data_IF_010168711667
#
_entry.id   IF_010168711667
#
_cell.length_a   1.000
_cell.length_b   1.000
_cell.length_c   1.000
_cell.angle_alpha   90.00
_cell.angle_beta   90.00
_cell.angle_gamma   90.00
#
_symmetry.space_group_name_H-M   'P 1'
#
loop_
_entity.id
_entity.type
_entity.pdbx_description
1 polymer ?
#
# COMPACT_ATOMS: atom_id res chain seq x y z
N UNK A 1 -16.02 -4.90 0.59
CA UNK A 1 -14.89 -4.84 -0.19
C UNK A 1 -13.57 -5.86 -0.66
N UNK A 2 -12.92 -6.61 -1.78
CA UNK A 2 -12.17 -7.34 -1.79
C UNK A 2 -10.43 -6.61 -1.82
N UNK A 3 -10.03 -6.92 -0.84
CA UNK A 3 -8.55 -6.77 -1.17
C UNK A 3 -7.89 -7.65 -0.68
N UNK A 4 -6.52 -7.29 -2.13
CA UNK A 4 -5.12 -7.91 -2.57
C UNK A 4 -4.24 -7.63 -1.84
N UNK A 5 -3.44 -8.42 -0.99
CA UNK A 5 -2.34 -7.62 -0.09
C UNK A 5 -1.07 -8.54 -0.62
N UNK A 6 -0.14 -7.75 -1.89
CA UNK A 6 1.14 -8.33 -1.58
C UNK A 6 2.33 -7.97 -1.08
N UNK A 7 2.31 -9.31 -0.18
CA UNK A 7 4.12 -8.99 1.08
C UNK A 7 3.46 -9.49 2.21
N UNK A 8 3.24 -10.35 3.05
CA UNK A 8 3.02 -10.65 4.31
C UNK A 8 4.21 -10.29 5.15
N UNK A 9 4.46 -9.04 4.65
CA UNK A 9 5.71 -7.76 5.58
C UNK A 9 4.83 -7.94 7.04
N UNK A 10 5.49 -6.99 7.87
CA UNK A 10 4.59 -6.61 9.37
C UNK A 10 3.73 -5.25 8.75
N UNK A 11 3.67 -5.03 7.61
CA UNK A 11 3.13 -3.37 7.56
C UNK A 11 1.45 -4.48 6.49
N UNK A 12 2.39 -5.67 6.10
CA UNK A 12 1.11 -6.48 5.17
C UNK A 12 0.09 -7.21 6.01
N UNK A 13 0.93 -7.57 6.98
CA UNK A 13 0.40 -8.58 8.31
C UNK A 13 -0.88 -7.47 9.27
N UNK A 14 -0.36 -6.26 9.50
CA UNK A 14 -0.96 -5.32 10.28
C UNK A 14 -2.22 -4.83 9.69
N UNK A 15 -2.07 -4.54 8.18
CA UNK A 15 -3.11 -4.22 7.34
C UNK A 15 -4.33 -5.43 6.89
N UNK A 16 -3.78 -6.71 6.95
CA UNK A 16 -4.76 -7.33 6.85
C UNK A 16 -5.74 -8.02 7.84
N UNK A 17 -4.78 -7.72 9.25
CA UNK A 17 -5.51 -7.92 11.03
C UNK A 17 -6.32 -6.64 11.29
N UNK A 18 -6.50 -5.47 10.08
CA UNK A 18 -7.21 -4.45 10.93
C UNK A 18 -8.42 -4.32 10.06
N UNK A 19 -8.21 -5.02 8.54
CA UNK A 19 -9.62 -5.30 7.12
C UNK A 19 -10.42 -6.21 7.58
N UNK A 20 -9.30 -7.38 8.33
CA UNK A 20 -10.26 -8.49 7.52
C UNK A 20 -11.80 -8.96 8.23
N UNK A 21 -12.35 -8.47 9.28
CA UNK A 21 -13.42 -8.42 10.17
C UNK A 21 -14.45 -7.46 9.23
N UNK A 22 -14.30 -6.85 7.89
CA UNK A 22 -15.02 -5.99 7.36
C UNK A 22 -14.81 -6.17 6.34
N UNK A 23 -13.90 -6.80 5.19
CA UNK A 23 -13.40 -7.24 4.02
C UNK A 23 -13.19 -8.56 3.79
N UNK A 24 -13.13 -8.65 2.20
CA UNK A 24 -12.18 -9.84 1.56
C UNK A 24 -11.25 -9.80 1.67
N UNK A 25 -10.18 -10.37 2.26
CA UNK A 25 -8.58 -10.37 2.04
C UNK A 25 -7.86 -11.53 1.61
N UNK A 26 -7.15 -11.72 0.51
CA UNK A 26 -6.37 -12.13 -0.24
C UNK A 26 -4.93 -11.59 0.10
N UNK A 27 -4.02 -12.67 0.84
CA UNK A 27 -2.76 -12.20 0.80
C UNK A 27 -1.96 -12.94 -0.13
N UNK A 28 -0.89 -12.02 -0.69
CA UNK A 28 0.05 -12.84 -1.67
C UNK A 28 1.56 -13.34 -1.38
N UNK A 29 2.56 -13.81 -0.88
CA UNK A 29 3.67 -14.21 -0.87
C UNK A 29 4.59 -15.16 -1.14
N UNK A 30 5.93 -15.14 -1.30
CA UNK A 30 6.45 -16.16 -1.73
C UNK A 30 7.06 -17.07 -0.76
N UNK A 31 6.49 -16.64 0.48
CA UNK A 31 7.33 -18.02 1.67
C UNK A 31 5.59 -18.03 2.14
N UNK A 32 5.86 -19.36 2.38
CA UNK A 32 4.70 -20.43 2.50
C UNK A 32 4.27 -20.02 4.13
N UNK A 33 5.71 -20.54 5.03
CA UNK A 33 5.40 -20.70 6.24
C UNK A 33 4.83 -19.54 7.03
N UNK A 34 4.09 -18.65 6.61
CA UNK A 34 3.72 -17.00 7.11
C UNK A 34 1.54 -17.65 7.01
N UNK A 35 1.81 -18.62 6.40
CA UNK A 35 0.25 -19.09 6.01
C UNK A 35 -0.68 -19.58 7.10
N UNK A 36 -0.06 -20.21 7.98
CA UNK A 36 -0.87 -20.61 9.37
C UNK A 36 -1.17 -20.07 10.35
N UNK A 37 -0.44 -18.79 9.99
CA UNK A 37 -0.74 -17.32 11.23
C UNK A 37 -2.18 -16.92 10.72
N UNK A 38 -2.51 -16.81 8.99
CA UNK A 38 -3.58 -16.11 8.41
C UNK A 38 -4.80 -17.43 8.28
N UNK A 39 -4.76 -18.23 8.21
CA UNK A 39 -5.84 -19.44 8.36
C UNK A 39 -6.42 -19.33 9.79
N UNK A 40 -5.88 -18.79 10.53
CA UNK A 40 -7.10 -18.43 12.00
C UNK A 40 -8.13 -17.79 11.82
N UNK A 41 -7.69 -16.61 10.79
CA UNK A 41 -8.44 -15.24 10.49
C UNK A 41 -9.01 -15.77 9.35
N UNK A 42 -10.31 -15.53 8.43
CA UNK A 42 -10.89 -15.51 7.23
C UNK A 42 -10.19 -14.89 6.59
N UNK A 43 -8.94 -14.71 5.93
CA UNK A 43 -7.62 -14.59 5.21
C UNK A 43 -7.25 -15.43 4.07
N UNK A 44 -7.97 -15.27 3.20
CA UNK A 44 -6.82 -15.93 2.06
C UNK A 44 -5.92 -15.70 1.60
N UNK A 45 -4.80 -17.27 1.37
CA UNK A 45 -3.41 -17.30 1.03
C UNK A 45 -3.03 -17.98 0.38
N UNK A 46 -2.43 -17.06 -1.07
CA UNK A 46 -1.66 -16.87 -2.29
C UNK A 46 -0.29 -16.97 -2.47
N UNK A 47 0.43 -18.57 -2.50
CA UNK A 47 2.02 -18.72 -2.36
C UNK A 47 2.14 -18.18 -4.19
N UNK A 48 3.23 -17.06 -3.98
CA UNK A 48 3.54 -16.77 -5.41
C UNK A 48 4.20 -15.45 -5.58
N UNK A 49 4.62 -14.95 -6.51
CA UNK A 49 5.20 -13.35 -6.76
C UNK A 49 3.72 -12.93 -7.69
N UNK A 50 3.43 -11.72 -6.84
CA UNK A 50 2.30 -10.57 -7.80
C UNK A 50 2.94 -10.14 -9.22
N UNK A 51 4.18 -9.89 -9.03
CA UNK A 51 4.60 -9.49 -11.10
C UNK A 51 4.34 -11.00 -11.66
N UNK A 52 3.53 -11.70 -11.01
CA UNK A 52 3.31 -13.51 -12.42
C UNK A 52 1.88 -13.26 -12.32
N UNK A 53 0.99 -12.75 -13.65
CA UNK A 53 -0.45 -12.84 -14.13
C UNK A 53 -1.17 -13.93 -13.52
N UNK A 54 -0.22 -14.92 -13.54
CA UNK A 54 -0.83 -16.03 -13.35
C UNK A 54 -1.39 -16.35 -11.75
N UNK A 55 -0.26 -16.01 -10.96
CA UNK A 55 -0.75 -15.98 -9.12
C UNK A 55 -1.71 -14.69 -9.09
N UNK A 56 -1.34 -13.39 -10.00
CA UNK A 56 -3.06 -12.43 -9.73
C UNK A 56 -4.17 -13.15 -9.76
N UNK A 57 -4.50 -14.01 -11.33
CA UNK A 57 -4.95 -14.57 -11.21
C UNK A 57 -5.70 -15.27 -10.02
N UNK A 58 -4.88 -16.34 -9.65
CA UNK A 58 -5.33 -17.70 -8.34
C UNK A 58 -5.65 -16.84 -6.90
N UNK A 59 -5.14 -15.39 -7.12
CA UNK A 59 -5.78 -14.37 -6.13
C UNK A 59 -7.22 -14.00 -6.63
N UNK A 60 -7.93 -13.74 -7.55
CA UNK A 60 -9.04 -13.40 -8.46
C UNK A 60 -8.63 -12.18 -8.39
N UNK A 61 -7.62 -11.63 -8.94
CA UNK A 61 -7.31 -9.91 -8.71
C UNK A 61 -8.37 -8.87 -9.73
N UNK A 62 -9.22 -9.62 -10.93
CA UNK A 62 -10.48 -9.16 -11.44
C UNK A 62 -11.52 -8.65 -10.80
N UNK A 63 -11.42 -9.10 -9.76
CA UNK A 63 -12.83 -9.18 -8.73
C UNK A 63 -12.56 -8.12 -7.85
N UNK A 64 -11.12 -7.90 -7.66
CA UNK A 64 -10.55 -6.94 -6.35
C UNK A 64 -10.92 -5.30 -6.59
N UNK A 65 -11.44 -5.19 -5.59
CA UNK A 65 -11.47 -3.64 -5.28
C UNK A 65 -10.08 -2.32 -5.01
N UNK A 66 -8.98 -3.45 -4.66
CA UNK A 66 -7.90 -2.64 -4.35
C UNK A 66 -6.78 -3.58 -3.71
N UNK A 67 -5.40 -3.21 -4.56
CA UNK A 67 -4.46 -4.18 -4.49
C UNK A 67 -2.91 -3.17 -3.65
N UNK A 68 -2.90 -3.65 -2.79
CA UNK A 68 -1.86 -3.29 -1.86
C UNK A 68 -0.23 -3.87 -2.62
N UNK A 69 0.25 -3.50 -2.50
CA UNK A 69 1.99 -3.85 -2.23
C UNK A 69 2.55 -3.42 -1.08
N UNK A 70 3.11 -4.10 -0.63
CA UNK A 70 3.91 -3.95 0.82
C UNK A 70 5.07 -4.65 0.32
N UNK A 71 6.22 -5.35 -0.01
CA UNK A 71 7.22 -6.26 0.01
C UNK A 71 8.16 -5.14 0.26
N UNK A 72 9.72 -5.96 1.10
CA UNK A 72 10.97 -5.07 1.12
C UNK A 72 11.27 -4.65 -0.08
N UNK A 73 10.42 -4.98 -1.49
CA UNK A 73 11.48 -5.11 -2.88
C UNK A 73 10.62 -3.77 -3.35
N UNK A 74 11.06 -2.73 -3.56
CA UNK A 74 10.32 -1.50 -4.01
C UNK A 74 9.94 -1.86 -5.88
N UNK A 75 11.05 -2.39 -6.57
CA UNK A 75 10.80 -3.20 -7.81
C UNK A 75 9.32 -4.01 -7.86
N UNK A 76 9.44 -4.59 -7.59
CA UNK A 76 8.61 -6.27 -7.25
C UNK A 76 6.96 -5.49 -6.49
N UNK A 77 7.19 -4.44 -5.71
CA UNK A 77 5.97 -3.79 -5.75
C UNK A 77 5.43 -2.93 -6.73
N UNK A 78 6.22 -1.90 -7.05
CA UNK A 78 6.21 -1.80 -8.33
C UNK A 78 5.01 -2.19 -10.13
N UNK A 79 6.31 -3.27 -10.20
CA UNK A 79 5.95 -4.26 -11.58
C UNK A 79 4.70 -4.81 -10.81
N UNK A 80 4.25 -5.74 -9.71
CA UNK A 80 3.06 -5.97 -9.42
C UNK A 80 1.86 -5.36 -9.14
N UNK A 81 1.89 -3.90 -9.07
CA UNK A 81 1.00 -2.40 -9.19
C UNK A 81 0.42 -2.63 -10.46
N UNK A 82 1.25 -2.29 -11.34
CA UNK A 82 1.10 -2.22 -12.81
C UNK A 82 0.49 -3.48 -13.21
N UNK A 83 1.49 -5.16 -13.12
CA UNK A 83 0.54 -5.73 -13.71
C UNK A 83 -0.91 -6.24 -13.09
N UNK A 84 -1.02 -5.78 -11.93
CA UNK A 84 -2.49 -5.83 -11.12
C UNK A 84 -3.95 -4.89 -12.01
N UNK A 85 -3.01 -3.44 -11.90
CA UNK A 85 -3.63 -2.52 -12.64
C UNK A 85 -4.17 -2.86 -13.96
N UNK A 86 -3.29 -3.76 -14.57
CA UNK A 86 -3.58 -4.08 -16.02
C UNK A 86 -4.40 -5.24 -16.35
N UNK A 87 -4.50 -6.24 -15.35
CA UNK A 87 -5.06 -7.43 -15.52
C UNK A 87 -6.32 -7.33 -14.90
N UNK A 88 -6.79 -6.29 -13.87
CA UNK A 88 -8.03 -6.09 -12.98
C UNK A 88 -8.88 -4.87 -12.99
N UNK A 89 -7.96 -3.77 -13.89
CA UNK A 89 -8.85 -2.70 -13.46
C UNK A 89 -8.61 -2.06 -11.87
N UNK A 90 -7.75 -2.62 -11.09
CA UNK A 90 -7.68 -2.51 -9.31
C UNK A 90 -7.34 -1.34 -9.56
N UNK A 91 -7.72 -0.70 -8.32
CA UNK A 91 -7.10 0.52 -7.56
C UNK A 91 -5.62 0.20 -6.71
N UNK A 92 -4.71 0.74 -7.45
CA UNK A 92 -3.36 0.18 -6.79
C UNK A 92 -2.71 1.30 -5.50
N UNK A 93 -2.22 0.69 -4.73
CA UNK A 93 -1.62 1.18 -3.60
C UNK A 93 0.12 0.91 -3.50
N UNK A 94 1.17 1.26 -3.93
CA UNK A 94 2.62 1.06 -3.85
C UNK A 94 3.19 1.65 -3.02
N UNK A 95 3.70 0.53 -1.69
CA UNK A 95 4.82 1.23 -0.80
C UNK A 95 5.89 1.16 -1.68
N UNK A 96 6.93 2.33 -1.08
CA UNK A 96 8.05 2.63 -1.46
C UNK A 96 9.18 3.09 -0.65
N UNK A 97 10.44 2.40 -0.62
CA UNK A 97 11.18 2.66 1.05
C UNK A 97 12.49 3.62 0.48
N UNK A 98 12.31 3.88 -1.04
CA UNK A 98 13.22 4.93 -1.62
C UNK A 98 12.95 6.03 -2.05
N UNK A 99 13.53 7.41 -2.05
CA UNK A 99 12.78 8.59 -2.05
C UNK A 99 12.94 8.46 -3.55
N UNK A 100 14.06 8.24 -4.73
CA UNK A 100 14.10 7.74 -6.06
C UNK A 100 13.11 7.65 -6.78
N UNK A 101 12.41 6.26 -6.22
CA UNK A 101 11.21 6.06 -6.91
C UNK A 101 9.77 6.73 -6.39
N UNK A 102 10.31 7.00 -5.94
CA UNK A 102 8.80 7.89 -5.05
C UNK A 102 8.27 9.68 -6.06
N UNK A 103 9.53 9.85 -6.45
CA UNK A 103 10.03 10.80 -7.53
C UNK A 103 9.86 10.65 -8.86
N UNK A 104 10.54 9.52 -9.17
CA UNK A 104 10.16 9.10 -10.19
C UNK A 104 8.42 8.53 -10.62
N UNK A 105 8.19 7.76 -9.51
CA UNK A 105 6.51 7.74 -9.99
C UNK A 105 5.64 8.86 -9.84
N UNK A 106 6.50 10.54 -9.48
CA UNK A 106 5.15 11.03 -8.87
C UNK A 106 5.68 12.46 -10.11
N UNK A 107 6.62 11.77 -10.63
CA UNK A 107 7.59 13.10 -11.93
C UNK A 107 6.34 13.27 -13.09
N UNK A 108 5.20 12.32 -13.36
CA UNK A 108 4.40 12.86 -14.78
C UNK A 108 3.02 13.28 -14.17
N UNK A 109 2.97 13.51 -12.99
CA UNK A 109 1.28 13.67 -12.63
C UNK A 109 1.02 15.58 -13.55
N UNK A 110 2.30 15.85 -13.95
CA UNK A 110 2.01 17.31 -14.07
C UNK A 110 3.07 17.61 -15.15
N UNK A 111 2.82 16.71 -16.47
CA UNK A 111 3.37 16.55 -17.55
C UNK A 111 2.17 16.16 -18.76
N UNK A 112 1.34 17.11 -19.45
CA UNK A 112 0.43 17.13 -20.49
C UNK A 112 0.55 15.94 -21.54
N UNK A 113 1.82 15.18 -21.78
CA UNK A 113 2.07 14.17 -22.65
C UNK A 113 2.85 12.95 -22.47
N UNK A 114 2.67 12.31 -21.32
CA UNK A 114 2.91 11.13 -20.72
C UNK A 114 1.68 10.14 -20.49
N UNK A 115 2.10 8.46 -20.32
CA UNK A 115 1.44 7.93 -20.43
C UNK A 115 1.40 7.61 -18.68
N UNK A 116 0.33 7.86 -18.05
CA UNK A 116 0.43 7.61 -16.82
C UNK A 116 0.77 6.22 -16.31
N UNK A 117 2.09 6.27 -15.47
CA UNK A 117 1.99 4.97 -14.38
C UNK A 117 1.06 4.59 -13.90
N UNK A 118 0.20 3.53 -14.36
CA UNK A 118 -0.68 3.32 -13.77
C UNK A 118 -0.77 2.99 -12.13
N UNK A 119 -0.18 3.42 -11.32
CA UNK A 119 -0.38 3.46 -10.04
C UNK A 119 -1.03 4.83 -9.15
N UNK A 120 -2.18 3.98 -8.37
CA UNK A 120 -3.17 5.05 -7.97
C UNK A 120 -2.63 6.15 -7.21
N UNK A 121 -1.75 5.55 -6.06
CA UNK A 121 -1.11 5.71 -4.88
C UNK A 121 0.11 4.81 -4.62
N UNK A 122 0.93 6.16 -4.28
CA UNK A 122 2.37 5.98 -3.55
C UNK A 122 2.28 6.22 -2.11
N UNK A 123 3.11 5.05 -1.24
CA UNK A 123 3.15 4.97 -0.02
C UNK A 123 4.76 4.83 -0.09
N UNK A 124 5.36 6.12 0.72
CA UNK A 124 6.32 6.14 1.52
C UNK A 124 6.72 6.56 2.80
N UNK A 125 6.82 5.57 3.44
CA UNK A 125 6.56 4.77 5.12
C UNK A 125 7.48 6.11 5.73
N UNK A 126 8.86 6.09 5.62
CA UNK A 126 9.57 7.09 5.80
C UNK A 126 8.93 8.68 6.19
N UNK A 127 8.77 9.05 5.50
CA UNK A 127 7.90 10.21 4.88
C UNK A 127 6.88 10.60 5.83
N UNK A 128 6.01 9.96 5.80
CA UNK A 128 4.61 9.69 6.84
C UNK A 128 5.46 9.76 8.01
N UNK A 129 5.97 9.10 8.80
CA UNK A 129 6.93 8.93 9.89
C UNK A 129 7.50 10.37 10.18
N UNK A 130 8.33 10.75 9.29
CA UNK A 130 9.05 11.89 9.96
C UNK A 130 8.22 13.15 9.96
N UNK A 131 7.08 12.91 8.75
CA UNK A 131 6.30 14.22 9.64
C UNK A 131 5.47 14.16 10.28
N UNK A 132 4.57 12.72 11.38
CA UNK A 132 4.52 12.94 12.32
C UNK A 132 5.59 13.20 14.00
N UNK A 133 7.07 12.68 13.53
CA UNK A 133 7.68 13.12 14.36
C UNK A 133 7.70 14.55 14.42
N UNK A 134 8.20 15.13 13.24
CA UNK A 134 8.43 16.62 13.35
C UNK A 134 7.00 17.51 13.82
N UNK A 135 6.15 16.73 13.99
CA UNK A 135 4.88 17.50 14.17
C UNK A 135 4.18 17.47 15.67
N UNK A 136 4.93 15.92 16.53
CA UNK A 136 5.10 15.99 17.67
C UNK A 136 5.91 16.67 18.37
N UNK A 137 7.46 17.27 17.55
CA UNK A 137 8.66 17.55 18.39
C UNK A 137 8.18 19.30 18.07
N UNK A 138 7.54 19.56 16.65
CA UNK A 138 7.20 21.15 16.89
C UNK A 138 5.90 21.95 17.45
N UNK A 139 5.15 20.94 18.12
CA UNK A 139 3.78 20.82 18.63
C UNK A 139 3.75 20.70 20.09
N UNK A 140 5.20 20.56 20.83
CA UNK A 140 4.83 19.63 22.12
C UNK A 140 3.94 19.86 23.12
N UNK A 141 3.23 20.97 22.88
CA UNK A 141 1.79 21.18 23.93
C UNK A 141 0.89 20.57 23.37
N UNK A 142 0.49 20.48 21.55
CA UNK A 142 -0.68 19.61 21.44
C UNK A 142 -1.15 18.21 21.54
N UNK A 143 -2.10 17.74 21.72
CA UNK A 143 -2.43 16.65 21.74
C UNK A 143 -2.42 16.11 20.34
N UNK A 144 -3.32 16.37 19.79
CA UNK A 144 -2.77 16.49 18.06
C UNK A 144 -2.81 17.13 17.21
N UNK A 145 -2.68 17.25 15.76
CA UNK A 145 -1.81 18.27 14.60
C UNK A 145 -2.67 17.62 13.12
N UNK A 146 -3.55 18.09 13.16
CA UNK A 146 -3.68 17.00 11.57
C UNK A 146 -3.47 18.67 10.82
N UNK A 147 -2.66 18.11 9.78
CA UNK A 147 -2.62 19.25 8.24
C UNK A 147 -3.44 18.96 6.98
N UNK A 148 -4.20 20.29 6.95
CA UNK A 148 -5.08 20.23 5.88
C UNK A 148 -3.97 21.42 4.97
N UNK A 149 -4.98 21.20 3.46
CA UNK A 149 -4.53 21.70 2.53
C UNK A 149 -3.31 21.49 1.43
N UNK A 150 -2.39 20.89 2.39
CA UNK A 150 -1.11 20.90 1.93
C UNK A 150 -0.14 21.42 3.33
N UNK A 151 -0.58 21.82 4.07
CA UNK A 151 0.46 22.04 5.17
C UNK A 151 -0.42 24.02 5.34
N UNK A 152 -0.84 24.18 4.39
CA UNK A 152 -1.34 25.92 4.43
C UNK A 152 -2.86 25.96 5.81
N UNK A 153 -3.06 25.11 6.57
CA UNK A 153 -4.30 25.16 7.44
C UNK A 153 -3.64 23.70 8.54
N UNK A 154 -3.96 24.09 9.78
CA UNK A 154 -3.74 23.40 10.83
C UNK A 154 -4.57 22.77 12.03
N UNK A 155 -5.26 21.95 12.38
CA UNK A 155 -5.89 21.61 13.15
C UNK A 155 -5.33 21.42 14.66
N UNK A 156 -5.46 21.94 15.57
CA UNK A 156 -4.62 21.86 17.03
C UNK A 156 -5.55 21.18 17.91
N UNK A 157 -5.14 20.17 18.27
CA UNK A 157 -6.10 19.61 20.13
C UNK A 157 -4.97 20.14 20.90
N UNK A 158 -5.32 20.46 21.87
CA UNK A 158 -4.96 20.94 23.46
C UNK A 158 -5.56 20.60 24.50
N UNK A 159 -4.69 20.38 25.25
CA UNK A 159 -5.83 19.69 26.90
C UNK A 159 -5.95 20.80 27.53
#
# INVERSE_FOLDING_TARGET
MKIVIYGATEIGCLLATEFFEDHDITIIDKEENRSDEFNKLDISFVQGNASNIDVLKTADIKNADIFIACTTIDEANIVACLSAKKVGGVRTICFVSREEYKKTLNFEKNSDNFTDFFIDYIIWPEELLTQDIFRIVTVAQALDVENFADGRARLLEYK
#
